data_IF_502877061116
#
_entry.id   IF_502877061116
#
_cell.length_a   1.000
_cell.length_b   1.000
_cell.length_c   1.000
_cell.angle_alpha   90.00
_cell.angle_beta   90.00
_cell.angle_gamma   90.00
#
_symmetry.space_group_name_H-M   'P 1'
#
loop_
_entity.id
_entity.type
_entity.pdbx_description
1 polymer ?
#
# COMPACT_ATOMS: atom_id res chain seq x y z
N UNK A 1 19.86 -26.61 9.50
CA UNK A 1 18.26 -25.62 9.91
C UNK A 1 17.98 -26.10 11.17
N UNK A 2 17.12 -27.28 11.10
CA UNK A 2 16.31 -27.55 12.31
C UNK A 2 16.69 -28.04 13.49
N UNK A 3 17.85 -28.55 13.40
CA UNK A 3 18.85 -29.49 14.22
C UNK A 3 19.47 -27.94 15.13
N UNK A 4 19.95 -26.82 14.65
CA UNK A 4 19.98 -25.87 15.33
C UNK A 4 19.27 -25.36 15.91
N UNK A 5 17.92 -24.97 15.61
CA UNK A 5 16.94 -24.37 16.40
C UNK A 5 16.12 -25.78 17.56
N UNK A 6 16.16 -26.64 17.41
CA UNK A 6 16.21 -27.38 17.86
C UNK A 6 16.68 -27.65 19.69
N UNK A 7 18.47 -27.19 19.27
CA UNK A 7 18.92 -26.81 20.19
C UNK A 7 19.45 -25.29 21.18
N UNK A 8 18.44 -24.34 20.57
CA UNK A 8 18.34 -23.28 20.88
C UNK A 8 18.82 -22.11 20.14
N UNK A 9 19.53 -22.23 19.20
CA UNK A 9 20.21 -21.58 18.66
C UNK A 9 19.42 -20.15 18.03
N UNK A 10 19.51 -18.87 18.50
CA UNK A 10 19.02 -17.63 18.64
C UNK A 10 18.50 -17.54 16.83
N UNK A 11 17.78 -16.92 16.38
CA UNK A 11 17.48 -16.48 14.91
C UNK A 11 17.31 -14.77 15.00
N UNK A 12 18.00 -14.53 14.37
CA UNK A 12 18.38 -12.75 14.10
C UNK A 12 16.67 -12.40 13.11
N UNK A 13 16.58 -11.04 13.74
CA UNK A 13 15.46 -10.68 12.89
C UNK A 13 14.96 -10.24 11.36
N UNK A 14 15.88 -10.75 10.33
CA UNK A 14 16.17 -10.76 9.36
C UNK A 14 15.02 -11.93 9.13
N UNK A 15 15.18 -13.34 9.23
CA UNK A 15 14.12 -14.45 8.89
C UNK A 15 12.88 -13.52 9.14
N UNK A 16 12.04 -13.56 10.35
CA UNK A 16 10.74 -13.06 10.91
C UNK A 16 10.26 -12.09 10.00
N UNK A 17 11.27 -11.51 9.46
CA UNK A 17 10.95 -10.14 9.06
C UNK A 17 10.77 -10.49 7.32
N UNK A 18 11.73 -11.18 6.79
CA UNK A 18 11.47 -11.34 5.08
C UNK A 18 9.96 -12.76 5.10
N UNK A 19 10.38 -13.46 6.53
CA UNK A 19 8.64 -14.39 6.62
C UNK A 19 7.46 -13.67 6.53
N UNK A 20 7.14 -12.41 7.54
CA UNK A 20 6.09 -11.34 7.42
C UNK A 20 5.61 -10.75 5.94
N UNK A 21 6.89 -10.48 5.03
CA UNK A 21 6.72 -9.58 4.11
C UNK A 21 6.29 -10.76 3.13
N UNK A 22 6.72 -12.08 2.97
CA UNK A 22 6.34 -13.47 1.90
C UNK A 22 5.03 -13.44 2.24
N UNK A 23 4.30 -13.66 3.38
CA UNK A 23 3.32 -13.63 4.23
C UNK A 23 2.12 -12.35 3.42
N UNK A 24 2.88 -11.47 3.70
CA UNK A 24 2.07 -10.07 3.19
C UNK A 24 1.89 -10.43 1.55
N UNK A 25 2.92 -10.60 0.73
CA UNK A 25 2.64 -10.86 -0.69
C UNK A 25 1.71 -11.85 -0.84
N UNK A 26 1.70 -13.05 0.07
CA UNK A 26 0.79 -13.90 0.07
C UNK A 26 -0.76 -13.72 -0.03
N UNK A 27 -0.69 -13.08 1.30
CA UNK A 27 -2.41 -12.02 0.86
C UNK A 27 -2.39 -11.36 0.34
N UNK A 28 -1.82 -10.58 -0.62
CA UNK A 28 -2.11 -9.74 -1.73
C UNK A 28 -3.15 -10.64 -2.98
N UNK A 29 -2.32 -11.47 -3.02
CA UNK A 29 -2.46 -12.36 -4.52
C UNK A 29 -4.03 -13.01 -4.20
N UNK A 30 -4.21 -13.93 -2.81
CA UNK A 30 -4.91 -14.12 -3.07
C UNK A 30 -6.65 -13.02 -2.61
N UNK A 31 -6.59 -12.24 -2.12
CA UNK A 31 -7.21 -10.70 -2.02
C UNK A 31 -7.66 -10.58 -3.08
N UNK A 32 -6.87 -9.65 -4.37
CA UNK A 32 -6.54 -9.56 -5.38
C UNK A 32 -6.39 -10.08 -6.79
N UNK A 33 -6.06 -11.30 -6.73
CA UNK A 33 -6.17 -12.52 -7.43
C UNK A 33 -4.18 -12.20 -8.29
N UNK A 34 -4.34 -13.01 -8.99
CA UNK A 34 -2.76 -13.47 -9.18
C UNK A 34 -2.23 -12.39 -11.19
N UNK A 35 -0.95 -11.93 -10.34
CA UNK A 35 -0.86 -11.62 -11.63
C UNK A 35 -0.53 -12.62 -13.21
N UNK A 36 -0.89 -12.24 -14.59
CA UNK A 36 -1.11 -13.18 -15.68
C UNK A 36 0.10 -13.95 -15.99
N UNK A 37 1.28 -13.51 -15.34
CA UNK A 37 2.73 -14.89 -15.35
C UNK A 37 2.42 -15.66 -14.62
N UNK A 38 1.97 -15.54 -13.13
CA UNK A 38 2.01 -16.79 -12.39
C UNK A 38 0.67 -17.87 -12.52
N UNK A 39 0.97 -19.21 -12.26
CA UNK A 39 0.00 -19.58 -12.38
C UNK A 39 -0.34 -20.10 -10.99
N UNK A 40 -1.64 -20.49 -10.71
CA UNK A 40 -2.37 -21.18 -9.09
C UNK A 40 -1.94 -21.87 -8.76
N UNK A 41 -0.89 -23.24 -9.48
CA UNK A 41 -0.13 -24.27 -9.03
C UNK A 41 1.19 -23.91 -8.19
N UNK A 42 1.59 -23.01 -8.79
CA UNK A 42 3.45 -22.09 -8.12
C UNK A 42 2.74 -21.35 -6.87
N UNK A 43 1.84 -20.82 -7.18
CA UNK A 43 1.26 -19.68 -5.85
C UNK A 43 1.17 -20.88 -4.73
N UNK A 44 0.38 -22.22 -5.13
CA UNK A 44 -0.21 -23.08 -3.88
C UNK A 44 1.15 -23.70 -3.24
N UNK A 45 1.92 -24.31 -4.04
CA UNK A 45 3.56 -24.45 -3.85
C UNK A 45 4.38 -23.56 -3.06
N UNK A 46 4.34 -22.61 -3.44
CA UNK A 46 5.51 -21.34 -2.87
C UNK A 46 4.23 -21.49 -1.51
N UNK A 47 3.13 -21.05 -1.15
CA UNK A 47 2.21 -20.67 0.27
C UNK A 47 2.34 -22.19 0.98
N UNK A 48 2.39 -23.08 0.59
CA UNK A 48 2.87 -24.44 1.28
C UNK A 48 4.03 -24.69 1.83
N UNK A 49 5.50 -23.71 1.10
CA UNK A 49 6.43 -24.21 1.30
C UNK A 49 6.63 -22.88 2.57
N UNK A 50 6.00 -21.85 2.05
CA UNK A 50 6.04 -20.52 3.09
C UNK A 50 5.40 -20.95 4.47
N UNK A 51 3.99 -21.59 4.42
CA UNK A 51 3.52 -22.01 5.97
C UNK A 51 4.59 -22.77 6.41
N UNK A 52 5.21 -24.01 5.82
CA UNK A 52 6.28 -25.05 6.72
C UNK A 52 7.75 -23.90 7.14
N UNK A 53 7.88 -22.98 6.36
CA UNK A 53 9.07 -21.93 6.77
C UNK A 53 8.43 -21.05 8.16
N UNK A 54 7.25 -20.21 7.85
CA UNK A 54 6.97 -19.99 9.01
C UNK A 54 6.39 -20.72 10.24
N UNK A 55 6.20 -22.03 10.33
CA UNK A 55 5.65 -22.76 11.78
C UNK A 55 7.16 -23.19 11.79
N UNK A 56 8.44 -23.60 11.41
CA UNK A 56 9.54 -23.59 11.37
C UNK A 56 10.29 -22.30 12.73
N UNK A 57 10.11 -21.20 12.00
CA UNK A 57 10.82 -20.20 12.77
C UNK A 57 9.60 -19.37 13.63
N UNK A 58 8.41 -19.88 14.03
CA UNK A 58 7.25 -19.51 14.59
C UNK A 58 6.72 -18.23 14.82
N UNK A 59 6.70 -18.11 12.88
CA UNK A 59 6.00 -16.59 12.50
C UNK A 59 4.48 -17.16 12.38
N UNK A 60 3.61 -16.68 12.99
CA UNK A 60 2.19 -16.45 12.44
C UNK A 60 1.88 -15.90 11.40
N UNK A 61 1.41 -16.45 10.34
CA UNK A 61 0.40 -16.10 9.08
C UNK A 61 -0.74 -15.55 9.19
N UNK A 62 -0.66 -14.60 8.82
CA UNK A 62 -2.12 -13.77 8.65
C UNK A 62 -3.27 -14.51 8.02
N UNK A 63 -4.33 -14.18 8.11
CA UNK A 63 -5.45 -14.36 7.28
C UNK A 63 -6.05 -13.65 6.21
N UNK A 64 -5.78 -14.13 5.07
CA UNK A 64 -6.26 -13.49 3.72
C UNK A 64 -7.19 -13.35 3.82
N UNK A 65 -7.88 -12.08 3.66
CA UNK A 65 -9.28 -11.50 3.62
C UNK A 65 -9.50 -11.14 1.86
N UNK A 66 -10.88 -11.43 1.85
CA UNK A 66 -11.03 -10.84 0.34
C UNK A 66 -11.15 -9.00 0.08
N UNK A 67 -10.71 -8.47 -1.19
CA UNK A 67 -10.68 -7.26 -1.36
C UNK A 67 -12.14 -6.89 -1.27
N UNK A 68 -12.19 -5.81 -0.57
CA UNK A 68 -13.59 -4.67 -0.45
C UNK A 68 -14.10 -4.59 -1.78
N UNK A 69 -14.90 -3.99 -2.25
CA UNK A 69 -15.92 -4.16 -3.58
C UNK A 69 -16.22 -2.43 -3.23
N UNK A 70 -16.63 -2.12 -4.90
CA UNK A 70 -17.37 -0.71 -4.71
C UNK A 70 -18.75 -0.81 -4.42
N UNK A 71 -18.87 0.01 -3.83
CA UNK A 71 -20.40 0.45 -2.57
C UNK A 71 -19.90 -0.04 -1.03
N UNK A 72 -19.33 -0.62 -0.89
CA UNK A 72 -18.63 -1.52 0.80
C UNK A 72 -18.33 -0.25 1.45
N UNK A 73 -18.78 -0.25 2.62
CA UNK A 73 -17.74 0.73 4.05
C UNK A 73 -16.61 0.03 4.08
N UNK A 74 -15.47 0.86 4.28
CA UNK A 74 -14.35 0.83 5.19
C UNK A 74 -14.84 0.58 7.05
N UNK A 75 -13.90 0.67 7.48
CA UNK A 75 -14.02 0.36 9.01
C UNK A 75 -12.19 0.74 9.41
N UNK A 76 -12.46 2.03 10.38
CA UNK A 76 -11.57 2.01 11.05
C UNK A 76 -10.94 1.97 12.71
N UNK A 77 -9.93 1.60 12.57
CA UNK A 77 -9.75 1.69 14.35
C UNK A 77 -9.39 3.11 14.82
N UNK A 78 -10.24 2.90 16.09
CA UNK A 78 -10.14 4.94 16.78
C UNK A 78 -8.83 5.45 17.07
N UNK A 79 -7.77 4.17 17.49
CA UNK A 79 -6.26 4.75 17.78
C UNK A 79 -5.06 3.60 16.85
N UNK A 80 -5.58 3.62 15.88
CA UNK A 80 -4.70 3.38 14.76
C UNK A 80 -3.76 4.85 14.11
N UNK A 81 -2.61 4.56 14.15
CA UNK A 81 -1.62 6.29 13.50
C UNK A 81 -1.77 5.99 12.45
N UNK A 82 -1.73 6.79 11.41
CA UNK A 82 -2.08 7.10 9.92
C UNK A 82 -0.79 6.07 9.16
N UNK A 83 0.20 5.72 9.84
CA UNK A 83 0.89 4.53 8.94
C UNK A 83 0.58 3.47 9.22
N UNK A 84 -0.21 3.25 10.51
CA UNK A 84 -0.82 1.59 10.51
C UNK A 84 -1.73 1.75 9.62
N UNK A 85 -2.68 2.71 9.63
CA UNK A 85 -3.79 2.68 9.11
C UNK A 85 -3.53 2.67 6.92
N UNK A 86 -2.66 3.54 7.00
CA UNK A 86 -2.01 3.39 5.41
C UNK A 86 -1.70 1.67 5.42
N UNK A 87 -0.90 1.40 5.78
CA UNK A 87 -0.34 0.15 5.74
C UNK A 87 -1.53 -0.79 5.64
N UNK A 88 -2.55 -0.82 6.56
CA UNK A 88 -3.97 -1.95 6.45
C UNK A 88 -4.45 -1.62 4.90
N UNK A 89 -5.32 -0.43 5.00
CA UNK A 89 -5.89 0.18 3.90
C UNK A 89 -5.04 -0.07 1.95
N UNK A 90 -3.14 -0.04 2.48
CA UNK A 90 -2.70 -0.71 1.47
C UNK A 90 -3.35 -1.99 1.06
N UNK A 91 -2.81 -2.68 2.29
CA UNK A 91 -3.12 -4.50 2.18
C UNK A 91 -4.37 -4.53 2.06
N UNK A 92 -5.75 -3.90 1.93
CA UNK A 92 -6.74 -4.15 1.43
C UNK A 92 -7.10 -3.76 0.24
N UNK A 93 -6.75 -2.69 -0.81
CA UNK A 93 -6.90 -1.76 -1.67
C UNK A 93 -6.37 -2.21 -2.67
N UNK A 94 -4.92 -2.37 -2.46
CA UNK A 94 -3.61 -1.71 -3.42
C UNK A 94 -3.59 -3.35 -3.51
N UNK A 95 -3.44 -3.45 -5.50
CA UNK A 95 -3.25 -4.51 -5.87
C UNK A 95 -1.76 -4.90 -6.31
N UNK A 96 -1.48 -5.75 -6.59
CA UNK A 96 0.44 -5.80 -6.51
C UNK A 96 0.68 -4.97 -8.07
N UNK A 97 0.06 -5.02 -8.86
CA UNK A 97 0.08 -3.89 -10.34
C UNK A 97 -1.25 -3.33 -10.45
N UNK A 98 -0.64 -2.34 -11.54
CA UNK A 98 -2.11 -1.84 -11.90
C UNK A 98 -2.40 -0.55 -11.49
N UNK A 99 -4.19 -0.10 -11.84
CA UNK A 99 -4.66 1.13 -11.14
C UNK A 99 -5.58 -0.31 -10.25
N UNK A 100 -5.91 0.43 -9.11
CA UNK A 100 -7.16 0.10 -8.52
C UNK A 100 -8.34 0.38 -8.73
N UNK A 101 -9.30 -0.86 -8.79
CA UNK A 101 -10.88 -0.49 -8.96
C UNK A 101 -11.80 0.43 -7.95
N UNK A 102 -10.59 1.42 -7.11
CA UNK A 102 -11.60 2.28 -5.94
C UNK A 102 -10.32 3.33 -6.33
N UNK A 103 -11.05 4.66 -6.21
CA UNK A 103 -10.55 6.24 -5.84
C UNK A 103 -9.52 5.87 -4.39
N UNK A 104 -10.51 5.04 -3.64
CA UNK A 104 -9.62 5.09 -2.10
C UNK A 104 -8.42 4.08 -1.91
N UNK A 105 -8.31 2.77 -3.29
CA UNK A 105 -7.38 2.41 -3.29
C UNK A 105 -6.50 3.20 -4.30
N UNK A 106 -6.74 3.98 -5.32
CA UNK A 106 -5.75 4.48 -5.78
C UNK A 106 -5.12 5.81 -5.40
N UNK A 107 -5.81 6.62 -4.55
CA UNK A 107 -4.82 7.29 -4.03
C UNK A 107 -3.55 7.09 -2.30
N UNK A 108 -4.44 6.09 -2.20
CA UNK A 108 -3.08 4.99 -1.44
C UNK A 108 -2.40 4.49 -2.36
N UNK A 109 -2.54 3.79 -3.50
CA UNK A 109 -1.44 3.37 -4.65
C UNK A 109 -0.62 4.68 -4.58
N UNK A 110 -1.16 6.06 -5.28
CA UNK A 110 -0.46 7.00 -5.79
C UNK A 110 0.34 7.28 -4.46
N UNK A 111 -0.02 7.50 -3.40
CA UNK A 111 0.79 8.17 -2.32
C UNK A 111 1.95 7.10 -1.77
N UNK A 112 1.71 5.95 -2.05
CA UNK A 112 2.66 4.69 -1.80
C UNK A 112 4.01 4.77 -2.80
N UNK A 113 3.63 4.47 -3.88
CA UNK A 113 4.49 5.08 -5.33
C UNK A 113 5.08 6.57 -4.97
N UNK A 114 4.68 7.22 -4.83
CA UNK A 114 5.69 8.71 -4.12
C UNK A 114 6.49 8.28 -3.18
N UNK A 115 5.67 7.79 -2.06
CA UNK A 115 7.01 7.46 -1.09
C UNK A 115 8.60 6.68 -1.48
N UNK A 116 7.98 5.35 -2.30
CA UNK A 116 8.96 4.48 -2.99
C UNK A 116 10.00 5.49 -3.59
N UNK A 117 9.52 6.35 -4.58
CA UNK A 117 10.26 7.10 -5.44
C UNK A 117 11.14 7.86 -4.74
N UNK A 118 10.69 8.26 -3.45
CA UNK A 118 11.78 9.42 -2.72
C UNK A 118 12.59 8.72 -1.80
N UNK A 119 12.14 7.57 -0.90
CA UNK A 119 12.64 6.78 0.08
C UNK A 119 14.23 5.72 -0.98
N UNK A 120 13.32 5.11 -1.77
CA UNK A 120 14.37 3.93 -2.24
C UNK A 120 14.39 3.92 -3.56
N UNK A 121 14.28 5.01 -4.45
CA UNK A 121 14.69 5.51 -5.94
C UNK A 121 15.13 6.44 -6.04
N UNK A 122 15.31 7.40 -5.08
CA UNK A 122 16.15 7.96 -4.89
C UNK A 122 15.71 9.75 -6.78
N UNK A 123 14.56 9.19 -6.99
CA UNK A 123 13.78 10.10 -7.63
C UNK A 123 14.25 9.56 -9.23
N UNK A 124 14.92 8.43 -9.81
CA UNK A 124 15.48 8.00 -10.89
C UNK A 124 14.35 8.15 -12.01
N UNK A 125 12.72 7.59 -11.37
CA UNK A 125 11.72 7.31 -11.94
C UNK A 125 11.06 8.88 -12.09
N UNK A 126 11.22 10.04 -11.80
CA UNK A 126 11.00 11.26 -11.79
C UNK A 126 10.88 12.42 -12.60
N UNK A 127 9.85 11.73 -14.06
CA UNK A 127 9.46 11.40 -15.29
C UNK A 127 8.25 12.99 -15.61
N UNK A 128 7.42 12.84 -16.58
CA UNK A 128 6.60 13.68 -16.86
C UNK A 128 5.52 12.85 -16.38
N UNK A 129 5.72 11.72 -16.01
CA UNK A 129 4.17 10.77 -15.63
C UNK A 129 4.26 10.54 -14.08
N UNK A 130 5.42 11.18 -13.59
CA UNK A 130 5.12 11.20 -12.16
C UNK A 130 4.78 12.85 -11.46
N UNK A 131 4.50 13.76 -12.40
CA UNK A 131 3.62 14.94 -12.74
C UNK A 131 2.38 14.62 -12.89
N UNK A 132 1.79 14.25 -13.45
CA UNK A 132 0.73 13.70 -14.06
C UNK A 132 -0.04 12.61 -12.23
N UNK A 133 0.39 11.88 -11.81
CA UNK A 133 0.57 11.05 -11.15
C UNK A 133 0.07 11.90 -9.98
N UNK A 134 0.72 13.03 -9.50
CA UNK A 134 0.56 13.97 -8.14
C UNK A 134 -0.55 15.16 -8.25
N UNK A 135 -0.58 15.20 -10.01
CA UNK A 135 -1.79 15.69 -10.24
C UNK A 135 -3.24 14.94 -10.16
N UNK A 136 -3.24 13.84 -10.18
CA UNK A 136 -4.36 12.57 -10.08
C UNK A 136 -4.51 12.76 -8.31
N UNK A 137 -3.82 12.52 -7.65
CA UNK A 137 -3.72 12.33 -6.19
C UNK A 137 -4.46 13.94 -6.13
N UNK A 138 -4.52 15.16 -6.56
CA UNK A 138 -4.60 16.30 -6.16
C UNK A 138 -6.66 16.40 -6.20
N UNK A 139 -6.89 15.73 -7.66
CA UNK A 139 -7.63 15.49 -7.97
C UNK A 139 -8.97 14.48 -7.33
N UNK A 140 -7.75 13.57 -6.83
CA UNK A 140 -8.37 12.42 -5.88
C UNK A 140 -8.95 13.27 -4.38
N UNK A 141 -8.10 13.94 -3.53
CA UNK A 141 -8.43 14.36 -2.28
C UNK A 141 -9.19 14.94 -2.42
N UNK A 142 -9.48 16.07 -3.50
CA UNK A 142 -10.49 17.08 -3.80
C UNK A 142 -11.80 16.67 -4.18
N UNK A 143 -12.21 15.06 -4.15
CA UNK A 143 -13.55 14.70 -4.47
C UNK A 143 -14.20 14.38 -3.91
N UNK A 144 -15.64 13.93 -3.54
CA UNK A 144 -16.23 13.66 -2.89
C UNK A 144 -16.25 14.64 -1.80
N UNK A 145 -16.56 13.96 -0.31
CA UNK A 145 -16.42 15.25 1.08
C UNK A 145 -14.83 15.96 0.94
N UNK A 146 -15.33 17.05 1.67
CA UNK A 146 -13.84 17.60 1.20
C UNK A 146 -13.07 17.63 2.16
N UNK A 147 -11.59 17.59 2.29
CA UNK A 147 -11.05 17.68 3.87
C UNK A 147 -11.52 19.21 4.08
N UNK A 148 -11.04 19.37 5.62
CA UNK A 148 -10.95 20.51 6.19
C UNK A 148 -9.19 21.76 4.95
N UNK A 149 -9.90 23.14 4.93
CA UNK A 149 -9.18 24.02 3.81
C UNK A 149 -7.85 23.69 4.29
N UNK A 150 -7.06 23.75 5.71
CA UNK A 150 -5.83 23.54 6.30
C UNK A 150 -5.21 22.08 5.44
N UNK A 151 -5.59 21.38 5.24
CA UNK A 151 -5.36 19.88 4.88
C UNK A 151 -5.68 20.05 3.39
N UNK A 152 -6.53 20.66 2.77
CA UNK A 152 -6.40 20.63 1.37
C UNK A 152 -5.06 21.42 0.90
N UNK A 153 -5.04 22.66 1.78
CA UNK A 153 -3.50 23.60 1.24
C UNK A 153 -2.16 22.81 1.82
N UNK A 154 -2.41 21.76 2.83
CA UNK A 154 -1.26 21.45 2.67
C UNK A 154 -0.92 19.87 1.87
N UNK A 155 -1.73 19.36 1.41
CA UNK A 155 -2.16 18.41 0.21
C UNK A 155 -1.45 19.34 -1.21
N UNK A 156 -1.92 20.64 -1.60
CA UNK A 156 -1.29 21.78 -2.70
C UNK A 156 0.05 21.75 -2.11
N UNK A 157 0.68 22.14 -1.47
CA UNK A 157 2.24 22.50 -1.34
C UNK A 157 2.99 21.45 -1.21
N UNK A 158 2.74 20.27 -0.37
CA UNK A 158 3.14 18.87 -0.69
C UNK A 158 3.33 18.55 -2.44
N UNK A 159 2.52 18.64 -2.91
CA UNK A 159 2.64 18.39 -4.49
C UNK A 159 3.08 19.10 -5.24
N UNK A 160 3.15 20.69 -4.85
CA UNK A 160 4.00 21.90 -5.39
C UNK A 160 5.52 21.62 -5.46
N UNK A 161 5.45 21.17 -3.95
CA UNK A 161 6.98 20.70 -2.78
C UNK A 161 7.77 19.58 -4.33
N UNK A 162 6.92 18.56 -4.49
CA UNK A 162 7.79 17.44 -5.10
C UNK A 162 7.41 17.47 -6.48
N UNK A 163 6.77 18.09 -7.27
CA UNK A 163 6.74 18.70 -8.98
C UNK A 163 7.94 19.61 -8.66
N UNK A 164 8.17 20.67 -7.90
CA UNK A 164 9.73 20.67 -7.77
C UNK A 164 11.01 20.47 -7.65
N UNK A 165 10.35 19.16 -7.82
CA UNK A 165 11.96 17.77 -7.46
C UNK A 165 12.58 17.84 -6.46
N UNK A 166 11.55 18.59 -5.18
CA UNK A 166 12.64 18.23 -4.09
C UNK A 166 12.08 17.14 -3.52
N UNK A 167 13.36 16.75 -2.44
CA UNK A 167 13.09 14.99 -2.32
C UNK A 167 12.88 15.82 -0.63
N UNK A 168 11.80 16.10 -0.59
CA UNK A 168 11.12 16.46 0.87
C UNK A 168 10.58 15.46 1.45
N UNK A 169 10.82 14.59 2.29
CA UNK A 169 10.33 13.68 3.09
C UNK A 169 8.85 14.14 3.72
N UNK A 170 8.78 15.26 4.35
CA UNK A 170 8.04 16.19 5.26
C UNK A 170 6.57 15.76 3.84
N UNK A 171 6.81 16.23 2.79
CA UNK A 171 6.32 16.30 1.77
C UNK A 171 5.45 15.02 1.60
N UNK A 172 6.22 13.91 1.82
CA UNK A 172 5.64 12.20 1.42
C UNK A 172 4.70 12.00 2.25
N UNK A 173 5.26 12.50 3.47
CA UNK A 173 4.65 11.99 4.91
C UNK A 173 3.33 12.42 4.74
N UNK A 174 3.33 14.08 4.26
CA UNK A 174 1.88 14.66 3.58
C UNK A 174 0.78 14.14 3.10
N UNK A 175 1.42 13.61 2.13
CA UNK A 175 0.87 13.49 1.08
C UNK A 175 -0.04 11.70 1.65
N UNK A 176 0.72 10.70 2.14
CA UNK A 176 0.07 9.93 2.65
C UNK A 176 -0.47 9.83 4.11
N UNK A 177 -0.18 10.84 5.14
CA UNK A 177 -1.04 10.80 6.03
C UNK A 177 -3.06 11.57 5.02
N UNK A 178 -2.58 12.43 4.50
CA UNK A 178 -3.93 13.30 3.90
C UNK A 178 -4.14 12.25 3.07
N UNK A 179 -3.84 11.04 2.20
CA UNK A 179 -4.55 10.47 1.69
C UNK A 179 -5.34 9.14 2.50
N UNK A 180 -5.07 9.26 4.27
CA UNK A 180 -5.54 8.24 4.80
C UNK A 180 -7.02 8.89 5.65
N UNK A 181 -6.99 10.52 5.29
CA UNK A 181 -7.68 11.55 6.00
C UNK A 181 -8.84 11.39 5.19
N UNK A 182 -8.73 11.37 3.97
CA UNK A 182 -9.33 11.52 2.79
C UNK A 182 -10.65 10.73 2.58
N UNK A 183 -9.54 9.05 2.80
CA UNK A 183 -10.39 7.86 2.71
C UNK A 183 -11.17 7.73 4.09
N UNK A 184 -10.47 8.52 5.41
CA UNK A 184 -11.35 7.76 6.55
C UNK A 184 -12.85 9.38 6.48
N UNK A 185 -13.08 10.31 5.46
CA UNK A 185 -13.90 11.13 5.28
C UNK A 185 -14.45 10.34 4.03
N UNK A 186 -14.40 9.83 3.07
CA UNK A 186 -14.43 8.95 2.14
C UNK A 186 -15.04 7.56 2.08
N UNK A 187 -15.66 7.50 2.98
CA UNK A 187 -15.46 5.11 3.11
C UNK A 187 -15.92 4.63 3.01
N UNK A 188 -17.33 5.13 2.21
CA UNK A 188 -17.73 4.13 0.95
C UNK A 188 -17.26 4.11 -0.56
N UNK A 189 -16.50 3.12 -0.98
CA UNK A 189 -15.59 3.14 -2.28
C UNK A 189 -16.63 2.97 -3.67
N UNK A 190 -15.92 3.84 -3.89
CA UNK A 190 -16.22 4.55 -5.25
C UNK A 190 -15.27 3.95 -6.09
N UNK A 191 -16.15 3.74 -7.30
CA UNK A 191 -15.24 2.84 -8.78
C UNK A 191 -14.30 3.86 -9.01
N UNK A 192 -13.28 3.58 -9.67
CA UNK A 192 -12.08 4.15 -10.53
C UNK A 192 -12.54 4.95 -11.69
N UNK A 193 -12.77 6.50 -11.82
CA UNK A 193 -13.28 6.67 -13.33
C UNK A 193 -11.81 7.92 -13.58
N UNK A 194 -10.94 8.24 -13.25
CA UNK A 194 -9.86 8.60 -13.76
C UNK A 194 -8.76 7.83 -14.86
N UNK A 195 -8.51 8.54 -15.64
CA UNK A 195 -7.08 7.69 -16.48
C UNK A 195 -6.54 7.87 -15.74
N UNK A 196 -5.93 5.69 -16.68
CA UNK A 196 -4.23 5.58 -16.15
C UNK A 196 -3.30 6.34 -16.07
N UNK A 197 -2.61 7.02 -15.80
CA UNK A 197 -1.55 8.08 -15.74
C UNK A 197 -0.10 7.55 -16.14
N UNK A 198 0.13 5.94 -15.61
CA UNK A 198 0.82 4.87 -16.43
C UNK A 198 1.58 4.96 -14.98
N UNK A 199 2.54 3.47 -15.40
CA UNK A 199 3.13 2.26 -14.54
C UNK A 199 2.23 2.04 -13.26
#
# INVERSE_FOLDING_TARGET
>A
IRLLLSVGAPVGERVPTALRSMDRMRCTFITHGLPDHLSQSRIDEASAALSELCALFGVEQREAQRAPVVGERLTFDAGATPTQMFSRLWDQLVPDSGQCQTLQGEVLRIAGRVGHEVYDNGGINWDRSFGKLLDQYLSVVRSGLPMPPAADARAEAAVASLKSRSMSYQAVDDITELAVEWVRLNPVLVEMDLPDVGR
#
